data_IF_688246690408
#
_entry.id   IF_688246690408
#
_cell.length_a   1.000
_cell.length_b   1.000
_cell.length_c   1.000
_cell.angle_alpha   90.00
_cell.angle_beta   90.00
_cell.angle_gamma   90.00
#
_symmetry.space_group_name_H-M   'P 1'
#
loop_
_entity.id
_entity.type
_entity.pdbx_description
1 polymer ?
#
# COMPACT_ATOMS: atom_id res chain seq x y z
N UNK A 1 49.08 2.06 -21.25
CA UNK A 1 47.58 0.74 -21.10
C UNK A 1 46.94 1.12 -19.90
N UNK A 2 45.75 1.70 -19.90
CA UNK A 2 44.61 1.29 -20.37
C UNK A 2 44.12 0.50 -19.77
N UNK A 3 42.93 -0.36 -19.08
CA UNK A 3 41.97 1.09 -18.45
C UNK A 3 41.93 0.22 -16.89
N UNK A 4 41.30 1.30 -15.76
CA UNK A 4 40.57 0.85 -14.98
C UNK A 4 39.50 0.12 -15.21
N UNK A 5 39.86 -1.40 -14.67
CA UNK A 5 38.59 -2.56 -14.51
C UNK A 5 37.69 -2.01 -13.20
N UNK A 6 37.34 -1.08 -13.40
CA UNK A 6 35.90 -0.52 -12.24
C UNK A 6 35.22 -1.85 -12.23
N UNK A 7 35.28 -2.88 -11.86
CA UNK A 7 33.85 -4.05 -11.65
C UNK A 7 33.40 -3.59 -10.31
N UNK A 8 31.67 -3.00 -11.41
CA UNK A 8 30.74 -3.08 -10.51
C UNK A 8 29.76 -4.24 -10.00
N UNK A 9 29.86 -4.49 -8.86
CA UNK A 9 29.11 -5.72 -8.31
C UNK A 9 27.53 -5.69 -8.99
N UNK A 10 27.11 -6.38 -9.37
CA UNK A 10 25.67 -6.53 -10.25
C UNK A 10 25.08 -7.76 -9.97
N UNK A 11 23.60 -7.71 -9.20
CA UNK A 11 22.74 -9.14 -8.86
C UNK A 11 22.33 -9.61 -10.25
N UNK A 12 22.92 -11.16 -10.62
CA UNK A 12 22.22 -11.77 -11.84
C UNK A 12 20.35 -12.15 -11.17
N UNK A 13 19.91 -11.70 -11.80
CA UNK A 13 18.16 -12.48 -11.48
C UNK A 13 17.56 -12.30 -10.37
N UNK A 14 17.79 -10.66 -10.00
CA UNK A 14 17.47 -10.05 -8.22
C UNK A 14 15.81 -10.89 -7.78
N UNK A 15 15.08 -11.15 -9.34
CA UNK A 15 13.81 -11.59 -9.47
C UNK A 15 13.42 -12.99 -8.72
N UNK A 16 14.40 -14.01 -9.21
CA UNK A 16 14.07 -15.43 -8.90
C UNK A 16 13.70 -15.78 -7.79
N UNK A 17 13.03 -16.89 -7.52
CA UNK A 17 12.85 -17.02 -6.38
C UNK A 17 13.61 -18.52 -6.50
N UNK A 18 14.68 -18.84 -6.22
CA UNK A 18 15.38 -19.90 -6.14
C UNK A 18 15.03 -21.04 -5.54
N UNK A 19 14.31 -21.37 -4.36
CA UNK A 19 13.95 -22.07 -3.57
C UNK A 19 12.55 -22.72 -4.41
N UNK A 20 12.34 -22.17 -5.47
CA UNK A 20 10.89 -22.50 -5.83
C UNK A 20 11.18 -23.29 -7.03
N UNK A 21 12.36 -23.24 -7.81
CA UNK A 21 12.93 -23.66 -8.83
C UNK A 21 14.13 -23.69 -8.96
N UNK A 22 14.75 -24.82 -9.15
CA UNK A 22 16.11 -24.93 -10.42
C UNK A 22 16.11 -23.77 -11.24
N UNK A 23 17.01 -22.97 -11.91
CA UNK A 23 17.04 -22.06 -12.74
C UNK A 23 16.50 -22.80 -14.01
N UNK A 24 15.83 -21.88 -14.51
CA UNK A 24 14.45 -22.49 -15.61
C UNK A 24 14.90 -23.36 -17.17
N UNK A 25 15.67 -24.26 -16.70
CA UNK A 25 16.20 -25.13 -17.86
C UNK A 25 16.20 -26.91 -17.08
N UNK A 26 15.62 -26.94 -16.64
CA UNK A 26 15.13 -28.37 -16.33
C UNK A 26 14.42 -28.91 -15.97
N UNK A 27 13.58 -30.12 -16.30
CA UNK A 27 12.33 -30.70 -16.52
C UNK A 27 11.29 -30.27 -15.54
N UNK A 28 10.30 -29.87 -16.11
CA UNK A 28 9.24 -29.84 -14.97
C UNK A 28 8.50 -30.82 -14.90
N UNK A 29 8.44 -31.17 -13.36
CA UNK A 29 7.26 -32.32 -12.67
C UNK A 29 7.52 -32.09 -11.17
N UNK A 30 8.68 -31.39 -10.39
CA UNK A 30 8.42 -31.34 -8.85
C UNK A 30 7.71 -30.93 -8.43
N UNK A 31 6.63 -31.69 -7.81
CA UNK A 31 5.60 -31.26 -6.73
C UNK A 31 6.44 -30.28 -5.62
N UNK A 32 6.45 -28.80 -5.99
CA UNK A 32 7.21 -27.96 -4.99
C UNK A 32 6.79 -27.42 -2.97
N UNK A 33 7.49 -28.36 -2.47
CA UNK A 33 6.82 -27.84 -0.70
C UNK A 33 6.59 -26.65 -0.74
N UNK A 34 5.76 -26.20 -0.20
CA UNK A 34 5.32 -24.87 0.35
C UNK A 34 6.59 -23.93 1.20
N UNK A 35 6.66 -25.02 2.26
CA UNK A 35 7.89 -24.20 2.81
C UNK A 35 8.69 -23.68 2.69
N UNK A 36 9.46 -24.34 1.13
CA UNK A 36 10.28 -23.31 0.54
C UNK A 36 10.33 -22.30 0.05
N UNK A 37 8.92 -21.75 -0.37
CA UNK A 37 8.61 -20.56 -0.57
C UNK A 37 8.43 -19.71 0.43
N UNK A 38 8.36 -19.82 1.87
CA UNK A 38 8.21 -19.06 3.00
C UNK A 38 9.97 -18.85 3.51
N UNK A 39 10.89 -19.37 3.11
CA UNK A 39 12.01 -19.48 2.89
C UNK A 39 12.88 -18.44 2.44
N UNK A 40 11.96 -18.42 1.04
CA UNK A 40 12.25 -16.72 0.02
C UNK A 40 11.36 -15.84 0.20
N UNK A 41 10.45 -15.69 1.06
CA UNK A 41 9.48 -14.72 1.28
C UNK A 41 10.06 -14.10 2.40
N UNK A 42 10.92 -14.59 3.80
CA UNK A 42 11.51 -14.23 4.58
C UNK A 42 12.89 -13.86 4.52
N UNK A 43 13.23 -12.89 4.84
CA UNK A 43 14.28 -12.23 4.70
C UNK A 43 15.26 -13.24 5.73
N UNK A 44 14.77 -13.27 6.62
CA UNK A 44 15.41 -13.72 8.48
C UNK A 44 14.34 -14.81 9.02
N UNK A 45 15.03 -15.76 10.15
CA UNK A 45 14.54 -16.66 10.65
C UNK A 45 15.34 -16.94 11.82
N UNK A 46 16.01 -15.75 12.36
CA UNK A 46 16.41 -15.61 13.50
C UNK A 46 15.65 -15.36 14.68
N UNK A 47 15.92 -16.23 15.97
CA UNK A 47 14.76 -15.83 17.17
C UNK A 47 14.78 -13.92 17.31
N UNK A 48 15.47 -13.36 17.37
CA UNK A 48 15.27 -11.97 17.42
C UNK A 48 14.44 -11.42 15.55
N UNK A 49 14.60 -11.62 15.04
CA UNK A 49 13.27 -11.97 13.95
C UNK A 49 12.03 -11.81 14.37
N UNK A 50 12.04 -13.22 14.53
CA UNK A 50 10.43 -13.83 15.30
C UNK A 50 9.77 -13.04 16.21
N UNK A 51 11.11 -12.25 17.38
CA UNK A 51 10.47 -11.50 18.37
C UNK A 51 10.15 -10.21 18.10
N UNK A 52 10.65 -9.45 16.61
CA UNK A 52 10.38 -8.70 16.93
C UNK A 52 8.90 -8.26 16.00
N UNK A 53 8.62 -9.63 14.90
CA UNK A 53 7.56 -9.76 14.58
C UNK A 53 6.62 -10.21 15.25
N UNK A 54 6.69 -10.78 16.68
CA UNK A 54 5.49 -10.49 17.92
C UNK A 54 5.20 -9.24 18.25
N UNK A 55 6.09 -8.59 18.40
CA UNK A 55 6.26 -6.54 19.34
C UNK A 55 5.55 -6.10 17.51
N UNK A 56 5.59 -5.78 16.65
CA UNK A 56 4.77 -5.17 15.79
C UNK A 56 4.00 -5.30 15.54
N UNK A 57 2.56 -7.06 15.51
CA UNK A 57 2.02 -7.57 15.80
C UNK A 57 0.95 -6.60 16.71
N UNK A 58 1.59 -7.06 17.84
CA UNK A 58 1.15 -6.33 19.05
C UNK A 58 0.71 -5.15 19.05
N UNK A 59 1.59 -4.24 18.60
CA UNK A 59 1.68 -2.69 18.44
C UNK A 59 0.82 -2.19 17.65
N UNK A 60 0.47 -3.38 16.60
CA UNK A 60 -0.96 -3.03 15.92
C UNK A 60 -2.60 -4.03 15.84
N UNK A 61 -2.36 -4.58 17.09
CA UNK A 61 -3.69 -5.41 17.49
C UNK A 61 -4.05 -5.01 18.46
N UNK A 62 -4.32 -3.64 18.89
CA UNK A 62 -4.75 -2.79 19.99
C UNK A 62 -6.87 -2.90 19.50
N UNK A 63 -7.65 -2.86 20.33
CA UNK A 63 -8.74 -2.40 20.51
C UNK A 63 -9.34 -0.88 19.56
N UNK A 64 -8.47 0.08 19.67
CA UNK A 64 -8.58 1.56 18.46
C UNK A 64 -8.33 1.24 17.14
N UNK A 65 -7.30 0.23 16.80
CA UNK A 65 -7.21 -0.19 15.38
C UNK A 65 -7.69 -1.25 14.58
N UNK A 66 -8.55 -1.87 16.06
CA UNK A 66 -9.63 -3.27 15.16
C UNK A 66 -11.03 -3.08 14.39
N UNK A 67 -11.05 -3.70 13.30
CA UNK A 67 -12.09 -3.19 12.47
C UNK A 67 -12.42 -4.86 12.95
N UNK A 68 -13.61 -4.60 14.22
CA UNK A 68 -14.32 -5.66 14.24
C UNK A 68 -15.58 -6.06 13.66
N UNK A 69 -15.98 -5.33 12.23
CA UNK A 69 -16.86 -5.89 11.57
C UNK A 69 -16.77 -5.08 9.95
N UNK A 70 -16.67 -5.85 9.02
CA UNK A 70 -17.19 -5.32 7.28
C UNK A 70 -17.75 -6.00 6.94
N UNK A 71 -18.76 -5.46 6.05
CA UNK A 71 -19.70 -5.49 5.36
C UNK A 71 -18.88 -7.00 4.37
N UNK A 72 -19.73 -7.99 3.86
CA UNK A 72 -19.27 -8.66 2.84
C UNK A 72 -19.50 -8.15 1.21
N UNK A 73 -19.03 -7.21 0.96
CA UNK A 73 -19.04 -6.86 -0.23
C UNK A 73 -17.65 -6.83 -1.23
N UNK A 74 -17.90 -7.00 -2.10
CA UNK A 74 -16.63 -7.24 -3.13
C UNK A 74 -15.85 -6.35 -3.23
N UNK A 75 -16.41 -4.99 -3.49
CA UNK A 75 -15.68 -3.60 -3.53
C UNK A 75 -14.82 -3.57 -2.40
N UNK A 76 -15.77 -3.19 -1.09
CA UNK A 76 -15.01 -3.09 0.21
C UNK A 76 -13.89 -4.29 0.20
N UNK A 77 -13.89 -5.40 0.38
CA UNK A 77 -12.97 -6.03 0.11
C UNK A 77 -12.03 -6.05 -0.30
N UNK A 78 -11.92 -6.10 -1.82
CA UNK A 78 -10.65 -5.96 -2.97
C UNK A 78 -10.01 -4.61 -2.40
N UNK A 79 -10.55 -3.77 -2.40
CA UNK A 79 -10.26 -2.61 -2.65
C UNK A 79 -10.03 -1.55 -0.63
N UNK A 80 -10.51 -1.90 0.49
CA UNK A 80 -10.15 -1.65 1.51
C UNK A 80 -9.28 -2.50 2.24
N UNK A 81 -9.71 -3.71 2.67
CA UNK A 81 -10.14 -4.30 3.23
C UNK A 81 -8.86 -5.14 3.66
N UNK A 82 -8.64 -6.20 2.25
CA UNK A 82 -7.53 -7.17 2.00
C UNK A 82 -6.14 -6.32 1.66
N UNK A 83 -6.30 -4.77 0.91
CA UNK A 83 -5.13 -4.25 0.84
C UNK A 83 -4.62 -3.76 2.36
N UNK A 84 -5.70 -3.23 3.34
CA UNK A 84 -5.36 -3.18 4.41
C UNK A 84 -4.73 -4.34 5.22
N UNK A 85 -5.57 -5.17 5.15
CA UNK A 85 -4.70 -5.71 5.86
C UNK A 85 -3.38 -6.75 5.22
N UNK A 86 -2.58 -6.64 3.97
CA UNK A 86 -1.61 -6.49 3.42
C UNK A 86 -0.47 -5.78 3.82
N UNK A 87 -0.98 -4.35 4.06
CA UNK A 87 -0.17 -3.62 4.47
C UNK A 87 0.32 -3.62 5.98
N UNK A 88 -0.84 -4.73 6.84
CA UNK A 88 -0.55 -4.57 8.31
C UNK A 88 0.59 -5.88 7.90
N UNK A 89 0.45 -6.54 7.07
CA UNK A 89 1.54 -7.84 7.29
C UNK A 89 2.68 -7.59 6.78
N UNK A 90 3.33 -6.42 5.77
CA UNK A 90 4.10 -5.73 5.43
C UNK A 90 4.64 -5.50 6.51
N UNK A 91 4.03 -4.45 7.31
CA UNK A 91 4.92 -3.87 8.28
C UNK A 91 5.62 -4.54 9.34
N UNK A 92 4.61 -5.95 9.60
CA UNK A 92 5.01 -6.80 10.78
C UNK A 92 6.17 -7.54 10.08
N UNK A 93 6.52 -7.76 8.99
CA UNK A 93 7.45 -8.25 7.93
C UNK A 93 8.62 -7.61 8.10
N UNK A 94 8.61 -6.38 8.16
CA UNK A 94 9.51 -5.12 8.22
C UNK A 94 10.10 -4.71 6.83
N UNK A 95 9.19 -4.89 6.06
CA UNK A 95 8.33 -4.29 4.55
C UNK A 95 7.53 -3.67 4.80
N UNK A 96 8.28 -2.23 4.95
CA UNK A 96 7.81 -1.11 5.34
C UNK A 96 7.51 -0.24 3.63
N UNK A 97 8.43 -0.40 2.65
CA UNK A 97 8.15 0.27 1.79
C UNK A 97 6.90 -0.68 1.21
N UNK A 98 6.22 -1.46 1.42
CA UNK A 98 5.03 -2.53 1.04
C UNK A 98 3.79 -1.79 1.52
N UNK A 99 4.11 -1.66 2.98
CA UNK A 99 3.47 -0.75 3.85
C UNK A 99 2.97 0.24 3.67
N UNK A 100 3.88 1.19 2.97
CA UNK A 100 3.87 2.70 3.06
C UNK A 100 3.09 2.76 1.46
N UNK A 101 2.86 1.85 0.64
CA UNK A 101 2.24 1.46 -0.56
C UNK A 101 1.10 1.27 -0.71
N UNK A 102 0.65 0.10 0.06
CA UNK A 102 -0.72 -0.15 0.56
C UNK A 102 -1.58 0.72 1.40
N UNK A 103 -1.00 1.18 1.99
CA UNK A 103 -1.61 2.27 3.04
C UNK A 103 -2.30 3.59 2.33
N UNK A 104 -1.13 4.22 1.20
CA UNK A 104 -1.38 5.19 0.23
C UNK A 104 -2.57 4.33 -0.77
N UNK A 105 -2.32 3.46 -0.89
CA UNK A 105 -3.50 2.54 -1.92
C UNK A 105 -4.58 3.07 -1.26
N UNK A 106 -4.93 2.51 -0.13
CA UNK A 106 -6.17 2.17 0.39
C UNK A 106 -6.69 3.47 0.53
N UNK A 107 -5.80 4.52 1.09
CA UNK A 107 -6.24 6.01 1.60
C UNK A 107 -6.90 6.61 0.45
N UNK A 108 -6.43 6.52 -0.57
CA UNK A 108 -7.16 6.76 -1.82
C UNK A 108 -8.39 6.22 -2.31
N UNK A 109 -8.45 4.68 -1.49
CA UNK A 109 -9.74 4.24 -1.98
C UNK A 109 -10.70 4.42 -1.37
N UNK A 110 -10.70 4.88 0.13
CA UNK A 110 -11.29 4.89 1.27
C UNK A 110 -11.91 6.71 0.58
N UNK A 111 -11.20 7.48 -0.05
CA UNK A 111 -11.28 8.93 0.06
C UNK A 111 -12.45 8.96 -1.11
N UNK A 112 -12.10 8.20 -2.43
CA UNK A 112 -13.11 7.71 -3.53
C UNK A 112 -14.28 7.20 -3.00
N UNK A 113 -14.00 5.80 -1.92
CA UNK A 113 -15.80 5.24 -1.39
C UNK A 113 -16.27 6.00 -0.94
N UNK A 114 -15.40 7.57 0.13
CA UNK A 114 -16.44 8.59 0.81
C UNK A 114 -17.63 9.25 -0.15
N UNK A 115 -16.73 9.38 -1.15
CA UNK A 115 -17.53 10.71 -1.78
C UNK A 115 -18.55 10.17 -2.46
N UNK A 116 -18.31 8.95 -2.97
CA UNK A 116 -19.12 7.83 -3.67
C UNK A 116 -20.54 7.19 -2.41
N UNK A 117 -20.16 7.40 -1.41
CA UNK A 117 -21.58 7.08 -0.65
C UNK A 117 -22.04 8.51 -0.22
N UNK A 118 -21.58 9.61 -0.32
CA UNK A 118 -22.12 11.11 0.07
C UNK A 118 -23.29 11.34 -0.93
N UNK A 119 -23.02 10.57 -2.08
CA UNK A 119 -24.35 10.82 -3.22
C UNK A 119 -24.49 12.75 -3.11
N UNK A 120 -23.44 13.17 -3.22
CA UNK A 120 -23.68 14.73 -3.35
C UNK A 120 -23.99 15.61 -4.26
N UNK A 121 -25.38 16.17 -3.40
CA UNK A 121 -26.75 16.50 -4.65
C UNK A 121 -26.35 18.15 -5.23
N UNK A 122 -26.60 18.12 -6.43
CA UNK A 122 -26.38 19.74 -7.43
C UNK A 122 -28.43 19.66 -7.54
N UNK A 123 -29.01 20.53 -7.02
CA UNK A 123 -30.74 20.48 -7.89
C UNK A 123 -31.34 19.31 -7.78
N UNK A 124 -30.81 19.05 -6.59
CA UNK A 124 -31.88 17.71 -5.81
C UNK A 124 -31.33 16.26 -6.68
N UNK A 125 -30.36 16.28 -7.32
CA UNK A 125 -29.68 15.07 -8.31
C UNK A 125 -28.04 14.69 -7.94
N UNK A 126 -27.75 13.71 -7.30
CA UNK A 126 -26.37 13.51 -7.44
C UNK A 126 -25.66 13.80 -8.38
N UNK A 127 -24.55 14.27 -8.47
CA UNK A 127 -23.58 15.09 -9.00
C UNK A 127 -22.97 14.08 -10.44
N UNK A 128 -23.59 14.26 -11.36
CA UNK A 128 -22.76 13.70 -12.39
C UNK A 128 -21.32 13.70 -13.05
N UNK A 129 -21.11 12.84 -14.34
CA UNK A 129 -19.98 12.91 -14.59
C UNK A 129 -19.56 14.57 -15.12
N UNK A 130 -20.62 14.90 -16.18
CA UNK A 130 -21.07 16.06 -16.62
C UNK A 130 -20.40 17.31 -15.76
N UNK A 131 -21.51 17.44 -14.24
CA UNK A 131 -21.22 18.58 -13.30
C UNK A 131 -19.48 18.24 -12.85
N UNK A 132 -19.30 16.89 -12.47
CA UNK A 132 -17.99 17.04 -12.26
C UNK A 132 -16.70 17.76 -12.56
N UNK A 133 -17.05 17.15 -14.19
CA UNK A 133 -16.26 17.96 -14.88
C UNK A 133 -16.52 19.50 -14.79
N UNK A 134 -17.49 20.01 -14.65
CA UNK A 134 -17.67 21.22 -15.04
C UNK A 134 -17.23 21.82 -13.51
N UNK A 135 -16.88 21.08 -12.48
CA UNK A 135 -16.74 22.05 -11.10
C UNK A 135 -15.70 21.32 -11.00
N UNK A 136 -15.07 20.50 -10.90
CA UNK A 136 -13.45 19.75 -10.57
C UNK A 136 -12.46 20.24 -11.99
N UNK A 137 -13.45 20.07 -13.44
CA UNK A 137 -12.01 20.49 -14.22
C UNK A 137 -12.34 18.41 -14.74
N UNK A 138 -12.65 17.74 -13.96
CA UNK A 138 -12.07 16.16 -14.17
C UNK A 138 -13.58 15.28 -13.09
N UNK A 139 -13.53 13.99 -13.87
CA UNK A 139 -14.46 13.38 -12.50
C UNK A 139 -14.01 13.15 -11.36
N UNK A 140 -14.04 13.37 -10.15
CA UNK A 140 -13.74 13.41 -8.58
C UNK A 140 -12.44 12.19 -8.47
N UNK A 141 -12.72 10.82 -9.32
CA UNK A 141 -11.78 9.41 -9.04
C UNK A 141 -10.81 9.96 -9.54
N UNK A 142 -10.73 10.92 -11.08
CA UNK A 142 -9.44 11.41 -11.51
C UNK A 142 -8.86 12.30 -11.04
N UNK A 143 -9.32 13.14 -10.14
CA UNK A 143 -8.88 14.19 -9.15
C UNK A 143 -7.40 13.03 -8.08
N UNK A 144 -6.27 14.42 -8.50
CA UNK A 144 -4.96 13.75 -7.35
C UNK A 144 -5.64 13.83 -6.02
N UNK A 145 -5.04 13.12 -5.27
CA UNK A 145 -5.17 12.89 -3.51
C UNK A 145 -5.76 14.10 -3.08
N UNK A 146 -4.43 15.27 -3.37
CA UNK A 146 -4.54 16.53 -2.36
C UNK A 146 -6.12 17.14 -3.17
N UNK A 147 -6.47 17.12 -4.48
CA UNK A 147 -7.63 17.75 -4.74
C UNK A 147 -9.30 16.89 -4.08
N UNK A 148 -8.64 15.90 -4.08
CA UNK A 148 -10.10 14.83 -2.85
C UNK A 148 -10.07 15.48 -2.25
N UNK A 149 -8.97 15.39 -0.92
CA UNK A 149 -9.00 15.61 0.40
C UNK A 149 -9.40 16.91 0.38
N UNK A 150 -9.20 17.74 -0.07
CA UNK A 150 -9.62 19.51 -0.15
C UNK A 150 -11.51 19.42 -0.48
N UNK A 151 -12.14 18.86 -1.43
CA UNK A 151 -13.09 18.75 -1.84
C UNK A 151 -14.09 18.04 -0.67
N UNK A 152 -13.69 16.83 -0.17
CA UNK A 152 -14.14 16.03 0.81
C UNK A 152 -14.30 17.14 2.20
N UNK A 153 -13.14 17.88 2.61
CA UNK A 153 -13.30 18.77 3.51
C UNK A 153 -13.97 20.22 3.38
N UNK A 154 -14.21 20.46 2.15
CA UNK A 154 -15.16 21.81 1.74
C UNK A 154 -16.71 21.18 2.01
N UNK A 155 -16.94 19.97 1.66
CA UNK A 155 -18.30 19.32 1.92
C UNK A 155 -18.31 18.34 3.61
N UNK A 156 -17.98 19.12 4.23
CA UNK A 156 -17.57 18.55 5.78
C UNK A 156 -17.88 16.89 5.80
N UNK A 157 -17.28 16.50 4.18
CA UNK A 157 -18.01 14.42 4.83
C UNK A 157 -16.28 14.77 5.23
N UNK A 158 -14.93 15.09 5.41
CA UNK A 158 -13.81 14.39 5.83
C UNK A 158 -13.62 15.57 7.16
N UNK A 159 -13.65 15.32 8.31
CA UNK A 159 -13.30 15.71 9.53
C UNK A 159 -11.35 16.36 9.65
N UNK A 160 -11.44 17.65 9.85
CA UNK A 160 -10.14 18.07 9.80
C UNK A 160 -9.12 17.21 10.54
N UNK A 161 -9.17 16.25 11.39
CA UNK A 161 -8.46 15.24 11.47
C UNK A 161 -7.98 14.17 10.84
N UNK A 162 -8.85 13.61 9.97
CA UNK A 162 -9.05 12.28 9.09
C UNK A 162 -8.11 13.23 7.78
N UNK A 163 -8.84 14.87 7.31
CA UNK A 163 -7.60 15.21 6.11
C UNK A 163 -6.17 15.61 6.83
N UNK A 164 -5.96 16.11 7.50
CA UNK A 164 -4.39 15.68 8.32
C UNK A 164 -3.80 13.93 7.98
N UNK A 165 -4.48 13.38 8.42
CA UNK A 165 -3.88 12.23 8.08
C UNK A 165 -3.68 11.41 7.06
N UNK A 166 -5.15 11.47 6.14
CA UNK A 166 -4.77 11.58 4.90
C UNK A 166 -3.54 12.11 4.14
N UNK A 167 -3.48 13.69 4.42
CA UNK A 167 -2.45 13.72 4.13
C UNK A 167 -1.05 14.17 3.98
N UNK A 168 -1.13 13.16 5.58
CA UNK A 168 0.33 12.75 6.32
C UNK A 168 0.40 11.76 5.03
N UNK A 169 -0.44 10.52 5.02
CA UNK A 169 0.34 9.53 4.33
C UNK A 169 0.46 9.63 2.54
N UNK A 170 -0.28 10.73 2.29
CA UNK A 170 -0.13 11.82 0.77
C UNK A 170 1.75 11.77 1.18
N UNK A 171 2.16 12.60 1.56
CA UNK A 171 3.28 13.15 2.08
C UNK A 171 4.29 11.90 2.01
N UNK A 172 4.29 10.58 3.36
CA UNK A 172 5.37 10.06 3.51
C UNK A 172 5.32 9.20 1.94
N UNK A 173 4.09 8.79 1.60
CA UNK A 173 4.13 8.11 0.08
C UNK A 173 5.23 8.58 -0.29
N UNK A 174 4.61 10.14 -1.16
CA UNK A 174 5.56 11.13 -1.84
C UNK A 174 7.24 10.45 -1.34
N UNK A 175 7.32 10.74 -0.24
CA UNK A 175 8.87 11.25 -0.02
C UNK A 175 9.61 9.73 -0.07
N UNK A 176 8.97 8.52 0.31
CA UNK A 176 9.74 7.51 0.02
C UNK A 176 9.76 6.36 -1.30
N UNK A 177 8.14 6.67 -1.97
CA UNK A 177 8.09 5.97 -3.18
C UNK A 177 7.90 6.81 -4.70
N UNK A 178 8.19 8.46 -4.44
CA UNK A 178 8.63 8.63 -5.70
C UNK A 178 10.29 9.69 -5.80
N UNK A 179 11.04 9.17 -4.69
CA UNK A 179 12.43 9.85 -5.15
C UNK A 179 12.91 8.91 -5.00
N UNK A 180 13.79 8.31 -6.35
CA UNK A 180 15.31 7.40 -6.40
C UNK A 180 16.68 8.21 -5.42
N UNK A 181 16.68 9.27 -5.33
CA UNK A 181 18.17 9.41 -4.45
C UNK A 181 17.33 9.24 -2.75
N UNK A 182 16.30 8.76 -2.50
CA UNK A 182 15.72 9.27 -0.98
C UNK A 182 16.33 7.93 0.10
N UNK A 183 17.32 8.08 0.77
CA UNK A 183 17.98 6.73 1.41
C UNK A 183 16.53 6.63 2.50
N UNK A 184 16.60 5.19 2.30
CA UNK A 184 15.42 4.62 3.59
C UNK A 184 15.93 4.22 4.63
N UNK A 185 16.81 5.00 4.74
CA UNK A 185 17.65 5.05 6.16
C UNK A 185 16.43 5.36 7.39
N UNK A 186 16.26 4.74 8.22
CA UNK A 186 14.91 5.23 9.17
C UNK A 186 13.55 4.86 8.49
N UNK A 187 12.97 4.54 7.74
CA UNK A 187 11.72 4.05 7.16
C UNK A 187 11.00 3.58 8.08
N UNK A 188 11.74 2.45 9.44
CA UNK A 188 10.49 2.12 10.41
C UNK A 188 10.09 2.75 11.16
#
# INVERSE_FOLDING_TARGET
>A
MSDNDKTIPGWLRPLSLPSIGELPFWPDNQQIDPSFLVKDLCLDFSSEFLENIRKRYWLLTTPEFDIFVVPNEKKILEKLVWPLRKAKQAFILSDYLGCIALCGMVCEMAIIFLFDLAAIYVDRKSLNAKQQKQIFGSTFEKLGQEKRIRVLSEVDLLSEEHAKDADAVRKIRRQYLHFLSKSYSGIE
#
